data_IF_650838133407
#
_entry.id   IF_650838133407
#
_cell.length_a   1.000
_cell.length_b   1.000
_cell.length_c   1.000
_cell.angle_alpha   90.00
_cell.angle_beta   90.00
_cell.angle_gamma   90.00
#
_symmetry.space_group_name_H-M   'P 1'
#
loop_
_entity.id
_entity.type
_entity.pdbx_description
1 polymer ?
#
# COMPACT_ATOMS: atom_id res chain seq x y z
N UNK A 1 50.98 26.76 -25.85
CA UNK A 1 51.23 26.63 -24.13
C UNK A 1 50.05 27.05 -23.65
N UNK A 2 50.12 26.05 -22.40
CA UNK A 2 49.59 26.64 -21.26
C UNK A 2 49.51 27.77 -20.23
N UNK A 3 48.22 27.90 -20.00
CA UNK A 3 48.47 27.20 -18.69
C UNK A 3 46.79 27.03 -17.56
N UNK A 4 46.61 26.00 -16.52
CA UNK A 4 45.60 25.96 -15.66
C UNK A 4 44.56 26.32 -15.20
N UNK A 5 43.83 26.60 -14.50
CA UNK A 5 43.53 27.27 -13.27
C UNK A 5 41.52 25.77 -12.76
N UNK A 6 41.88 25.40 -11.44
CA UNK A 6 40.79 24.35 -11.38
C UNK A 6 39.63 24.45 -10.64
N UNK A 7 38.89 23.25 -10.72
CA UNK A 7 37.46 23.83 -10.37
C UNK A 7 37.53 23.60 -8.71
N UNK A 8 37.00 24.82 -8.21
CA UNK A 8 37.02 24.43 -6.82
C UNK A 8 35.43 23.03 -6.48
N UNK A 9 36.20 22.56 -5.64
CA UNK A 9 34.56 20.79 -5.16
C UNK A 9 34.08 21.75 -4.23
N UNK A 10 33.07 21.77 -4.03
CA UNK A 10 32.20 22.05 -3.12
C UNK A 10 31.49 20.80 -2.68
N UNK A 11 31.50 20.10 -1.07
CA UNK A 11 31.32 18.90 -1.05
C UNK A 11 29.90 18.54 -1.18
N UNK A 12 29.37 17.17 -1.74
CA UNK A 12 27.84 16.57 -1.81
C UNK A 12 28.41 16.11 -0.32
N UNK A 13 27.35 16.56 0.67
CA UNK A 13 26.94 15.67 2.10
C UNK A 13 25.20 15.31 1.56
N UNK A 14 25.53 13.92 1.81
CA UNK A 14 24.23 13.06 1.62
C UNK A 14 23.54 13.63 3.01
N UNK A 15 22.32 13.97 2.60
CA UNK A 15 21.03 13.78 3.72
C UNK A 15 20.70 12.96 4.32
N UNK A 16 20.82 12.67 5.86
CA UNK A 16 20.54 11.37 6.16
C UNK A 16 19.26 11.42 6.84
N UNK A 17 18.71 10.71 7.11
CA UNK A 17 17.61 10.05 7.61
C UNK A 17 16.60 10.90 9.36
N UNK A 18 17.32 12.01 9.33
CA UNK A 18 16.47 12.73 10.57
C UNK A 18 15.58 13.75 10.35
N UNK A 19 14.68 13.89 9.09
CA UNK A 19 13.29 14.57 9.20
C UNK A 19 12.21 13.52 9.32
N UNK A 20 12.33 12.13 9.95
CA UNK A 20 11.19 11.70 10.15
C UNK A 20 10.82 10.83 11.76
N UNK A 21 11.11 11.84 12.68
CA UNK A 21 10.57 11.19 13.95
C UNK A 21 9.87 12.56 14.26
N UNK A 22 8.44 12.98 13.89
CA UNK A 22 7.60 14.01 14.75
C UNK A 22 6.04 13.24 14.43
N UNK A 23 5.55 12.40 15.38
CA UNK A 23 4.11 12.30 15.86
C UNK A 23 3.81 11.09 15.84
N UNK A 24 3.70 10.63 17.18
CA UNK A 24 3.84 9.35 17.91
C UNK A 24 4.73 9.03 19.04
N UNK A 25 4.60 9.44 20.48
CA UNK A 25 5.45 9.08 21.48
C UNK A 25 5.45 10.19 22.11
N UNK A 26 4.49 9.97 23.36
CA UNK A 26 4.62 10.23 25.00
C UNK A 26 3.42 10.03 25.74
N UNK A 27 3.08 9.05 25.96
CA UNK A 27 2.60 8.46 27.14
C UNK A 27 2.86 7.16 27.92
N UNK A 28 3.68 7.18 29.64
CA UNK A 28 4.11 6.58 30.61
C UNK A 28 5.61 5.80 30.14
N UNK A 29 6.79 6.72 30.99
CA UNK A 29 6.63 6.89 32.53
C UNK A 29 7.87 7.56 32.92
N UNK A 30 8.01 7.78 34.09
CA UNK A 30 8.19 7.24 35.47
C UNK A 30 8.21 8.19 36.64
N UNK A 31 7.10 7.52 37.80
CA UNK A 31 7.48 8.28 39.02
C UNK A 31 8.68 8.05 39.99
N UNK A 32 9.30 9.16 40.75
CA UNK A 32 9.87 9.35 41.89
C UNK A 32 11.45 10.08 41.29
N UNK A 33 11.88 11.41 42.14
CA UNK A 33 11.87 11.21 43.13
C UNK A 33 11.93 13.03 43.33
N UNK A 34 12.25 13.29 45.16
CA UNK A 34 11.89 14.70 45.73
C UNK A 34 13.19 15.00 45.30
N UNK A 35 13.15 16.76 45.66
CA UNK A 35 12.78 17.49 47.09
C UNK A 35 13.10 19.03 46.63
N UNK A 36 12.10 19.52 47.79
CA UNK A 36 12.39 21.09 48.31
C UNK A 36 12.46 22.05 47.28
N UNK A 37 11.00 23.23 47.63
CA UNK A 37 10.21 24.55 47.21
C UNK A 37 11.08 25.76 47.65
N UNK A 38 10.72 26.72 47.11
CA UNK A 38 8.85 27.03 47.73
C UNK A 38 8.98 28.30 46.25
N UNK A 39 7.10 28.37 46.81
CA UNK A 39 6.16 29.36 46.53
C UNK A 39 6.34 30.78 46.67
N UNK A 40 5.45 31.81 46.64
CA UNK A 40 3.98 31.73 46.31
C UNK A 40 3.18 32.73 45.35
N UNK A 41 2.00 32.72 45.59
CA UNK A 41 1.45 33.17 44.58
C UNK A 41 -0.38 32.81 44.50
N UNK A 42 -0.98 32.79 45.80
CA UNK A 42 -2.56 32.74 45.40
C UNK A 42 -3.46 33.59 44.33
N UNK A 43 -4.46 32.62 43.80
CA UNK A 43 -5.85 32.98 43.86
C UNK A 43 -6.90 31.87 43.39
N UNK A 44 -7.55 31.83 44.81
CA UNK A 44 -8.86 30.91 44.99
C UNK A 44 -10.10 31.24 44.16
N UNK A 45 -10.98 29.93 43.18
CA UNK A 45 -11.95 29.57 43.47
C UNK A 45 -13.32 28.91 42.74
N UNK A 46 -13.35 27.37 42.92
CA UNK A 46 -14.32 26.81 42.64
C UNK A 46 -15.16 26.71 41.44
N UNK A 47 -15.15 25.25 41.20
CA UNK A 47 -16.42 24.63 41.54
C UNK A 47 -16.68 22.68 40.86
N UNK A 48 -17.21 22.06 41.94
CA UNK A 48 -17.61 20.88 41.73
C UNK A 48 -16.90 19.55 40.77
N UNK A 49 -17.01 18.40 41.36
CA UNK A 49 -16.97 16.44 40.84
C UNK A 49 -18.20 16.36 40.78
N UNK A 50 -18.23 15.92 39.85
CA UNK A 50 -18.94 14.35 39.90
C UNK A 50 -18.43 13.09 38.83
N UNK A 51 -17.98 12.36 39.60
CA UNK A 51 -18.07 10.64 39.13
C UNK A 51 -17.71 10.21 38.33
N UNK A 52 -16.07 9.01 37.64
CA UNK A 52 -15.74 7.89 38.19
C UNK A 52 -16.41 6.54 37.44
N UNK A 53 -15.55 6.50 36.36
CA UNK A 53 -15.71 4.61 36.02
C UNK A 53 -14.32 4.65 35.78
N UNK A 54 -14.00 3.93 36.22
CA UNK A 54 -12.60 2.30 36.41
C UNK A 54 -12.70 1.92 34.86
N UNK A 55 -11.47 1.82 34.55
CA UNK A 55 -11.11 1.33 33.38
C UNK A 55 -11.14 -0.12 33.81
N UNK A 56 -11.93 -1.20 32.88
CA UNK A 56 -12.03 -2.53 32.70
C UNK A 56 -11.71 -2.94 31.18
N UNK A 57 -10.30 -4.06 31.57
CA UNK A 57 -9.31 -4.71 30.58
C UNK A 57 -10.81 -5.51 30.22
N UNK A 58 -10.83 -6.28 28.94
CA UNK A 58 -11.71 -7.18 27.94
C UNK A 58 -11.03 -8.05 28.29
N UNK A 59 -10.36 -9.16 29.25
CA UNK A 59 -10.16 -10.74 28.94
C UNK A 59 -11.33 -11.40 28.34
N UNK A 60 -11.04 -12.43 27.44
CA UNK A 60 -12.10 -13.05 26.82
C UNK A 60 -11.88 -13.99 27.36
N UNK A 61 -12.12 -14.66 29.00
CA UNK A 61 -12.42 -16.16 29.19
C UNK A 61 -12.96 -17.52 28.70
N UNK A 62 -12.59 -18.06 27.98
CA UNK A 62 -13.07 -19.30 27.49
C UNK A 62 -13.50 -20.22 28.43
N UNK A 63 -15.09 -20.18 29.13
CA UNK A 63 -15.20 -21.18 30.38
C UNK A 63 -16.16 -22.37 29.34
N UNK A 64 -15.25 -23.77 29.49
CA UNK A 64 -15.84 -24.86 29.28
C UNK A 64 -16.80 -25.15 30.54
N UNK A 65 -17.52 -25.49 29.45
CA UNK A 65 -18.74 -26.24 30.42
C UNK A 65 -18.79 -27.69 30.01
N UNK A 66 -18.70 -28.56 31.63
CA UNK A 66 -18.67 -29.65 31.68
C UNK A 66 -19.86 -29.84 32.04
N UNK A 67 -20.01 -31.10 31.19
CA UNK A 67 -21.59 -31.43 30.96
C UNK A 67 -21.58 -33.34 30.58
N UNK A 68 -21.02 -34.23 31.37
CA UNK A 68 -21.02 -35.23 31.54
C UNK A 68 -22.52 -36.46 31.04
N UNK A 69 -22.48 -36.54 30.61
CA UNK A 69 -23.52 -38.26 30.35
C UNK A 69 -22.71 -39.18 30.14
N UNK A 70 -22.44 -40.34 30.30
CA UNK A 70 -21.78 -41.86 30.25
C UNK A 70 -22.07 -42.81 28.56
N UNK A 71 -21.18 -43.30 28.58
CA UNK A 71 -21.91 -44.57 27.76
C UNK A 71 -20.58 -45.17 27.10
N UNK A 72 -20.22 -46.45 27.46
CA UNK A 72 -18.61 -46.79 26.68
C UNK A 72 -18.65 -47.17 25.26
N UNK A 73 -17.95 -47.67 24.84
CA UNK A 73 -17.12 -48.66 24.08
C UNK A 73 -15.68 -48.80 23.91
N UNK A 74 -14.80 -49.67 23.87
CA UNK A 74 -13.82 -49.70 23.81
C UNK A 74 -12.18 -49.76 23.22
N UNK A 75 -11.27 -49.18 23.48
CA UNK A 75 -10.08 -48.85 22.90
C UNK A 75 -9.36 -49.15 21.62
N UNK A 76 -9.33 -49.40 20.33
CA UNK A 76 -8.46 -49.81 19.45
C UNK A 76 -7.41 -49.28 19.11
N UNK A 77 -5.78 -49.87 19.83
CA UNK A 77 -5.09 -50.29 20.06
C UNK A 77 -4.29 -49.62 18.37
N UNK A 78 -3.68 -48.60 17.84
CA UNK A 78 -2.74 -48.98 17.20
C UNK A 78 -1.67 -48.43 17.70
N UNK A 79 -0.68 -49.89 17.59
CA UNK A 79 0.69 -49.26 18.10
C UNK A 79 1.35 -48.64 16.09
N UNK A 80 2.28 -47.90 16.70
CA UNK A 80 2.84 -47.22 15.49
C UNK A 80 4.81 -47.22 15.85
N UNK A 81 5.65 -47.75 15.73
CA UNK A 81 6.85 -47.90 16.01
C UNK A 81 7.57 -46.61 16.15
N UNK A 82 8.28 -46.57 17.17
CA UNK A 82 9.23 -45.17 17.03
C UNK A 82 10.44 -45.91 16.28
N UNK A 83 10.50 -45.40 15.21
CA UNK A 83 12.09 -45.38 14.84
C UNK A 83 12.78 -44.10 14.66
N UNK A 84 13.54 -44.03 15.90
CA UNK A 84 14.37 -43.09 16.15
C UNK A 84 15.73 -43.12 15.11
N UNK A 85 15.77 -42.41 14.49
CA UNK A 85 16.70 -42.28 13.18
C UNK A 85 17.18 -40.79 13.99
N UNK A 86 18.55 -41.29 14.67
CA UNK A 86 19.71 -40.29 15.02
C UNK A 86 20.26 -40.14 13.30
N UNK A 87 19.57 -38.27 13.37
CA UNK A 87 20.00 -37.80 12.05
C UNK A 87 20.78 -36.86 12.58
N UNK A 88 22.73 -37.15 12.13
CA UNK A 88 23.33 -36.32 12.25
C UNK A 88 23.23 -34.12 12.45
N UNK A 89 23.43 -33.37 13.20
CA UNK A 89 23.23 -31.81 13.23
C UNK A 89 24.33 -31.62 11.91
N UNK A 90 23.37 -31.07 10.99
CA UNK A 90 23.57 -30.67 9.86
C UNK A 90 23.49 -29.17 9.83
N UNK A 91 24.67 -28.58 9.97
CA UNK A 91 24.37 -26.80 9.93
C UNK A 91 23.79 -26.27 8.49
N UNK A 92 22.49 -26.35 8.87
CA UNK A 92 21.45 -26.19 7.50
C UNK A 92 21.22 -24.49 7.26
N UNK A 93 22.33 -24.17 6.49
CA UNK A 93 22.05 -22.85 5.95
C UNK A 93 20.65 -22.87 5.45
N UNK A 94 19.84 -22.41 5.84
CA UNK A 94 18.10 -22.35 5.09
C UNK A 94 18.60 -22.04 3.58
N UNK A 95 18.22 -22.44 3.08
CA UNK A 95 18.37 -22.12 1.77
C UNK A 95 17.46 -20.93 1.21
N UNK A 96 17.86 -19.67 0.84
CA UNK A 96 16.77 -18.98 0.30
C UNK A 96 15.76 -19.36 -0.29
N UNK A 97 14.47 -19.08 -0.38
CA UNK A 97 13.59 -19.04 -1.51
C UNK A 97 13.45 -18.64 -2.66
N UNK A 98 13.55 -19.16 -4.18
CA UNK A 98 13.74 -18.60 -4.88
C UNK A 98 12.26 -18.22 -5.55
N UNK A 99 11.84 -17.16 -6.84
CA UNK A 99 10.85 -16.96 -7.67
C UNK A 99 10.32 -18.18 -8.06
N UNK A 100 10.74 -19.74 -8.12
CA UNK A 100 10.06 -21.05 -8.53
C UNK A 100 9.62 -21.01 -7.71
N UNK A 101 10.51 -21.03 -6.01
CA UNK A 101 9.44 -21.63 -4.71
C UNK A 101 8.27 -20.95 -4.50
N UNK A 102 7.85 -20.03 -4.81
CA UNK A 102 7.07 -19.25 -4.57
C UNK A 102 5.62 -19.13 -5.85
N UNK A 103 5.97 -19.61 -6.70
CA UNK A 103 5.44 -20.50 -7.98
C UNK A 103 4.66 -21.69 -7.81
N UNK A 104 5.65 -22.37 -7.13
CA UNK A 104 5.48 -23.89 -6.33
C UNK A 104 4.27 -23.74 -5.63
N UNK A 105 4.25 -22.71 -4.65
CA UNK A 105 3.56 -22.86 -3.75
C UNK A 105 1.54 -22.19 -3.84
N UNK A 106 2.34 -21.18 -5.08
CA UNK A 106 0.90 -20.83 -5.76
C UNK A 106 0.07 -22.25 -6.31
N UNK A 107 0.92 -23.04 -7.36
CA UNK A 107 0.95 -24.34 -8.10
C UNK A 107 -0.03 -25.07 -7.10
N UNK A 108 0.57 -25.25 -6.14
CA UNK A 108 0.51 -26.69 -4.97
C UNK A 108 -0.66 -26.00 -4.26
N UNK A 109 -1.28 -24.88 -4.49
CA UNK A 109 -2.30 -24.19 -3.89
C UNK A 109 -1.97 -24.43 -2.00
N UNK A 110 -1.08 -24.32 -1.90
CA UNK A 110 -0.12 -23.98 -0.56
C UNK A 110 -0.48 -22.56 0.22
N UNK A 111 -0.51 -21.31 -0.85
CA UNK A 111 -1.12 -20.35 -0.57
C UNK A 111 -2.32 -20.06 -1.42
N UNK A 112 -3.36 -19.41 -0.89
CA UNK A 112 -4.95 -19.39 -1.40
C UNK A 112 -5.17 -17.55 -0.87
N UNK A 113 -4.41 -16.90 -0.64
CA UNK A 113 -4.74 -15.65 0.05
C UNK A 113 -3.83 -14.75 -0.17
N UNK A 114 -3.52 -14.55 -1.48
CA UNK A 114 -2.46 -13.72 -1.64
C UNK A 114 -3.16 -12.53 -1.44
N UNK A 115 -2.25 -11.52 -0.61
CA UNK A 115 -2.33 -9.99 -0.80
C UNK A 115 -1.48 -9.65 -1.49
N UNK A 116 -1.65 -8.49 -2.22
CA UNK A 116 -0.91 -7.87 -3.13
C UNK A 116 -1.01 -6.25 -2.73
N UNK A 117 0.64 -5.77 -2.61
CA UNK A 117 0.75 -4.59 -2.41
C UNK A 117 1.01 -4.13 -3.97
N UNK A 118 0.73 -2.73 -4.72
CA UNK A 118 1.26 -2.49 -6.10
C UNK A 118 0.89 -0.78 -5.69
N UNK A 119 2.30 0.02 -6.53
CA UNK A 119 2.31 1.23 -6.53
C UNK A 119 2.46 1.78 -8.18
N UNK A 120 3.08 2.92 -8.01
CA UNK A 120 3.28 3.45 -9.14
C UNK A 120 4.59 3.10 -10.26
N UNK A 121 4.78 2.14 -9.94
CA UNK A 121 5.78 1.39 -10.47
C UNK A 121 5.15 0.26 -11.97
N UNK A 122 3.81 -0.26 -11.47
CA UNK A 122 2.95 -0.97 -12.11
C UNK A 122 2.54 -0.47 -13.00
N UNK A 123 2.42 0.72 -13.24
CA UNK A 123 1.42 1.98 -14.45
C UNK A 123 2.81 1.97 -15.14
N UNK A 124 3.72 2.11 -15.46
CA UNK A 124 4.86 3.02 -16.41
C UNK A 124 4.58 2.27 -17.31
N UNK A 125 4.68 0.87 -17.94
CA UNK A 125 4.48 0.27 -18.94
C UNK A 125 3.27 0.77 -19.78
N UNK A 126 2.01 1.51 -18.62
CA UNK A 126 1.17 1.87 -19.49
C UNK A 126 1.26 3.34 -20.13
N UNK A 127 2.30 4.24 -19.90
CA UNK A 127 2.95 5.29 -20.10
C UNK A 127 2.68 6.51 -19.23
N UNK A 128 1.95 6.34 -17.96
CA UNK A 128 1.81 7.06 -16.78
C UNK A 128 3.65 6.82 -16.21
N UNK A 129 3.67 8.00 -15.73
CA UNK A 129 5.16 8.11 -14.90
C UNK A 129 4.81 7.72 -13.77
N UNK A 130 5.73 7.56 -13.31
CA UNK A 130 6.02 7.41 -12.27
C UNK A 130 6.08 8.56 -11.52
N UNK A 131 6.20 8.68 -9.56
CA UNK A 131 6.35 10.12 -9.14
C UNK A 131 7.71 10.26 -9.00
N UNK A 132 8.50 9.40 -8.50
CA UNK A 132 9.99 9.72 -8.53
C UNK A 132 10.70 9.15 -8.95
N UNK A 133 11.06 8.55 -10.22
CA UNK A 133 12.05 8.33 -10.97
C UNK A 133 12.95 9.67 -12.01
N UNK A 134 14.07 9.24 -11.70
CA UNK A 134 14.72 10.29 -12.24
C UNK A 134 14.69 10.97 -13.55
N UNK A 135 14.68 12.12 -14.26
CA UNK A 135 13.98 12.55 -15.39
C UNK A 135 12.94 11.96 -15.94
N UNK A 136 12.25 11.12 -15.79
CA UNK A 136 10.65 10.67 -16.34
C UNK A 136 9.88 10.75 -15.16
N UNK A 137 10.38 10.73 -14.11
CA UNK A 137 8.73 10.58 -12.63
C UNK A 137 8.22 12.37 -12.83
N UNK A 138 6.94 12.24 -12.42
CA UNK A 138 6.17 13.47 -12.36
C UNK A 138 6.94 14.84 -11.58
N UNK A 139 7.38 14.59 -10.69
CA UNK A 139 7.93 15.47 -10.14
C UNK A 139 9.32 16.28 -10.58
N UNK A 140 10.04 15.68 -11.45
CA UNK A 140 10.65 16.14 -12.35
C UNK A 140 10.08 17.21 -13.26
N UNK A 141 9.02 16.97 -13.99
CA UNK A 141 8.11 17.80 -14.83
C UNK A 141 7.71 18.66 -14.35
N UNK A 142 7.88 19.04 -12.95
CA UNK A 142 6.44 19.54 -12.26
C UNK A 142 6.70 21.26 -11.89
N UNK A 143 7.89 21.45 -12.32
CA UNK A 143 8.75 22.66 -12.57
C UNK A 143 7.81 24.04 -13.39
N UNK A 144 7.25 23.62 -14.36
CA UNK A 144 6.02 24.12 -14.69
C UNK A 144 5.18 25.03 -13.83
N UNK A 145 5.15 24.45 -12.91
CA UNK A 145 3.33 24.90 -12.01
C UNK A 145 3.57 25.59 -10.74
N UNK A 146 4.63 26.48 -10.75
CA UNK A 146 5.20 27.66 -9.83
C UNK A 146 4.80 27.39 -8.24
N UNK A 147 5.53 25.74 -8.15
CA UNK A 147 5.42 24.59 -6.78
C UNK A 147 6.28 25.86 -5.39
N UNK A 148 6.24 25.43 -5.12
CA UNK A 148 7.39 25.61 -3.82
C UNK A 148 8.27 24.23 -3.29
N UNK A 149 7.71 23.16 -3.67
CA UNK A 149 8.29 21.92 -4.07
C UNK A 149 7.42 20.56 -4.49
N UNK A 150 7.78 20.04 -5.46
CA UNK A 150 7.01 19.32 -5.89
C UNK A 150 5.70 18.67 -5.25
N UNK A 151 5.90 17.88 -3.95
CA UNK A 151 4.78 17.17 -3.50
C UNK A 151 3.81 18.13 -3.01
N UNK A 152 3.97 19.79 -3.00
CA UNK A 152 3.03 20.60 -3.16
C UNK A 152 1.76 20.49 -3.64
N UNK A 153 1.57 20.15 -4.74
CA UNK A 153 0.23 19.45 -5.62
C UNK A 153 -0.47 18.81 -5.17
N UNK A 154 0.21 18.09 -4.16
CA UNK A 154 -0.78 16.71 -3.31
C UNK A 154 -0.80 17.21 -1.88
N UNK A 155 -0.45 18.39 -1.65
CA UNK A 155 -1.02 18.90 0.18
C UNK A 155 -2.34 19.52 0.11
N UNK A 156 -2.97 19.01 1.30
CA UNK A 156 -4.66 19.48 0.77
C UNK A 156 -3.90 21.47 1.62
N UNK A 157 -2.91 21.88 1.98
CA UNK A 157 -2.76 23.27 2.70
C UNK A 157 -2.75 23.96 1.22
N UNK A 158 -1.74 23.60 0.65
CA UNK A 158 -1.38 24.10 -1.03
C UNK A 158 -2.63 23.83 -1.76
N UNK A 159 -3.42 22.66 -2.30
CA UNK A 159 -4.48 22.96 -2.67
C UNK A 159 -5.79 23.96 -2.36
N UNK A 160 -5.73 24.12 -0.94
CA UNK A 160 -6.49 24.86 -0.66
C UNK A 160 -6.70 26.36 -0.96
N UNK A 161 -5.14 27.05 -0.71
CA UNK A 161 -5.04 28.32 -1.32
C UNK A 161 -4.89 28.23 -2.61
N UNK A 162 -4.28 27.22 -3.49
CA UNK A 162 -4.08 26.99 -5.12
C UNK A 162 -4.47 25.93 -5.28
N UNK A 163 -5.62 25.66 -5.99
CA UNK A 163 -6.16 24.34 -6.39
C UNK A 163 -5.79 24.14 -7.80
N UNK A 164 -5.47 24.98 -9.11
CA UNK A 164 -5.04 24.81 -10.29
C UNK A 164 -4.14 23.88 -10.79
N UNK A 165 -3.13 24.31 -9.96
CA UNK A 165 -2.29 23.21 -10.40
C UNK A 165 -2.51 21.67 -10.18
N UNK A 166 -3.01 21.22 -9.51
CA UNK A 166 -3.50 20.03 -9.19
C UNK A 166 -4.76 19.62 -10.30
N UNK A 167 -5.64 20.41 -10.68
CA UNK A 167 -6.73 20.40 -11.62
C UNK A 167 -5.97 20.35 -13.58
N UNK A 168 -4.73 21.18 -13.38
CA UNK A 168 -4.54 21.08 -14.68
C UNK A 168 -3.27 19.78 -14.82
N UNK A 169 -2.43 19.14 -14.11
CA UNK A 169 -2.02 17.85 -14.06
C UNK A 169 -3.18 16.85 -14.10
N UNK A 170 -4.96 16.39 -13.63
CA UNK A 170 -5.41 15.91 -13.59
C UNK A 170 -6.36 15.58 -14.93
N UNK A 171 -6.58 17.03 -15.67
CA UNK A 171 -6.61 17.76 -17.15
C UNK A 171 -5.48 16.71 -17.63
N UNK A 172 -4.57 17.19 -17.89
CA UNK A 172 -3.74 16.07 -18.54
C UNK A 172 -3.26 14.58 -18.23
N UNK A 173 -3.62 14.19 -17.23
CA UNK A 173 -3.65 12.61 -16.94
C UNK A 173 -5.06 12.07 -17.37
N UNK A 174 -6.31 12.48 -17.04
CA UNK A 174 -7.52 12.19 -17.81
C UNK A 174 -7.35 12.31 -19.31
N UNK A 175 -6.95 13.27 -20.07
CA UNK A 175 -6.99 13.49 -21.23
C UNK A 175 -5.99 11.88 -22.24
N UNK A 176 -5.27 11.49 -21.37
CA UNK A 176 -4.30 10.33 -21.78
C UNK A 176 -5.05 9.37 -22.24
N UNK A 177 -6.34 8.44 -22.72
CA UNK A 177 -6.86 7.08 -22.46
C UNK A 177 -5.38 6.40 -22.35
N UNK A 178 -5.09 5.59 -20.56
CA UNK A 178 -4.41 4.76 -20.39
C UNK A 178 -5.27 3.57 -20.66
N UNK A 179 -4.42 2.38 -20.60
CA UNK A 179 -4.87 0.92 -20.52
C UNK A 179 -4.29 -0.05 -19.45
N UNK A 180 -4.22 -1.04 -19.01
CA UNK A 180 -3.59 -1.76 -17.77
C UNK A 180 -2.93 -2.54 -18.85
N UNK A 181 -1.90 -3.25 -18.42
CA UNK A 181 -0.75 -3.60 -18.81
C UNK A 181 -1.21 -4.88 -18.27
N UNK A 182 0.17 -5.68 -19.07
CA UNK A 182 0.74 -7.11 -18.65
C UNK A 182 0.14 -7.69 -17.00
N UNK A 183 0.93 -6.22 -16.51
CA UNK A 183 1.02 -6.90 -14.78
C UNK A 183 -0.34 -6.44 -14.33
N UNK A 184 -1.36 -6.09 -14.61
CA UNK A 184 -2.72 -5.54 -14.19
C UNK A 184 -3.48 -6.87 -14.18
N UNK A 185 -3.10 -7.34 -15.64
CA UNK A 185 -4.36 -8.55 -16.00
C UNK A 185 -3.50 -9.57 -15.02
N UNK A 186 -2.33 -10.12 -14.44
CA UNK A 186 -1.47 -10.90 -14.05
C UNK A 186 -2.58 -10.90 -12.83
N UNK A 187 -2.66 -9.34 -12.25
CA UNK A 187 -3.56 -9.66 -10.90
C UNK A 187 -5.38 -9.61 -11.22
N UNK A 188 -5.66 -9.84 -12.35
CA UNK A 188 -7.11 -10.15 -12.80
C UNK A 188 -7.21 -11.81 -12.71
N UNK A 189 -6.08 -12.23 -13.44
CA UNK A 189 -5.82 -13.60 -13.80
C UNK A 189 -5.50 -14.14 -12.47
N UNK A 190 -4.94 -14.07 -11.25
CA UNK A 190 -4.91 -14.37 -9.93
C UNK A 190 -6.27 -14.26 -9.25
N UNK A 191 -6.83 -12.83 -9.54
CA UNK A 191 -8.06 -13.00 -9.54
C UNK A 191 -9.15 -13.73 -9.59
N UNK A 192 -9.77 -14.30 -11.12
CA UNK A 192 -10.24 -15.26 -11.81
C UNK A 192 -9.90 -16.33 -11.30
N UNK A 193 -8.51 -16.62 -10.92
CA UNK A 193 -8.19 -18.50 -10.28
C UNK A 193 -8.46 -18.40 -9.10
N UNK A 194 -9.21 -17.73 -8.24
CA UNK A 194 -9.63 -17.77 -6.82
C UNK A 194 -8.49 -16.96 -5.78
N UNK A 195 -7.36 -17.29 -6.01
CA UNK A 195 -5.88 -16.93 -5.21
C UNK A 195 -5.84 -15.21 -4.27
N UNK A 196 -6.68 -14.20 -5.13
CA UNK A 196 -6.41 -12.89 -4.36
C UNK A 196 -7.30 -13.17 -3.64
N UNK A 197 -6.83 -12.65 -2.45
CA UNK A 197 -7.32 -12.25 -0.74
C UNK A 197 -7.41 -10.78 -1.35
N UNK A 198 -6.72 -9.88 -1.73
CA UNK A 198 -6.97 -8.47 -1.40
C UNK A 198 -5.45 -7.83 -2.22
N UNK A 199 -6.18 -6.68 -3.33
CA UNK A 199 -5.40 -5.92 -3.75
C UNK A 199 -5.45 -4.33 -3.15
N UNK A 200 -4.54 -4.03 -2.56
CA UNK A 200 -3.94 -2.48 -1.96
C UNK A 200 -3.19 -1.83 -3.05
N UNK A 201 -3.54 -0.84 -3.79
CA UNK A 201 -2.88 0.52 -4.42
C UNK A 201 -3.04 1.51 -4.07
N UNK A 202 -1.29 1.81 -4.26
CA UNK A 202 -1.41 3.11 -3.94
C UNK A 202 -1.46 4.37 -5.25
N UNK A 203 -2.05 3.41 -6.38
CA UNK A 203 -1.86 4.21 -7.38
C UNK A 203 -3.54 5.10 -7.20
N UNK A 204 -3.66 5.98 -8.37
CA UNK A 204 -5.32 6.72 -8.54
C UNK A 204 -5.26 7.07 -9.93
N UNK A 205 -4.61 5.97 -10.98
CA UNK A 205 -5.28 6.42 -12.35
C UNK A 205 -6.30 4.98 -12.52
N UNK A 206 -6.71 4.40 -11.74
CA UNK A 206 -8.37 3.06 -12.13
C UNK A 206 -7.71 2.05 -12.88
N UNK A 207 -6.32 1.83 -13.29
CA UNK A 207 -6.10 1.03 -14.10
C UNK A 207 -6.48 -0.50 -13.68
N UNK A 208 -6.56 -0.46 -12.15
CA UNK A 208 -6.72 -1.71 -11.86
C UNK A 208 -7.97 -2.03 -12.00
N UNK A 209 -9.36 -1.12 -12.14
CA UNK A 209 -10.47 -1.73 -11.88
C UNK A 209 -10.70 -1.20 -13.53
N UNK A 210 -10.17 -0.96 -14.06
CA UNK A 210 -10.12 -1.19 -15.41
C UNK A 210 -9.67 -2.75 -16.18
N UNK A 211 -8.52 -3.49 -15.73
CA UNK A 211 -8.74 -4.47 -15.96
C UNK A 211 -9.42 -5.37 -15.48
N UNK A 212 -10.61 -5.11 -14.53
CA UNK A 212 -11.85 -6.11 -14.04
C UNK A 212 -11.71 -6.35 -12.61
N UNK A 213 -10.51 -5.91 -12.09
CA UNK A 213 -10.91 -5.84 -10.18
C UNK A 213 -11.86 -5.83 -10.06
N UNK A 214 -12.94 -6.51 -9.54
CA UNK A 214 -13.91 -5.99 -8.64
C UNK A 214 -13.69 -5.19 -7.27
N UNK A 215 -14.74 -4.02 -6.59
CA UNK A 215 -14.36 -2.96 -5.57
C UNK A 215 -14.44 -3.83 -5.04
N UNK A 216 -14.87 -5.10 -4.48
CA UNK A 216 -14.81 -5.95 -3.32
C UNK A 216 -13.25 -6.53 -3.31
N UNK A 217 -12.54 -6.79 -4.16
CA UNK A 217 -10.92 -7.22 -3.96
C UNK A 217 -10.14 -5.85 -3.79
N UNK A 218 -10.45 -4.80 -4.07
CA UNK A 218 -9.95 -3.54 -4.67
C UNK A 218 -9.32 -2.59 -3.48
N UNK A 219 -8.37 -2.01 -2.59
CA UNK A 219 -8.40 -1.08 -1.80
C UNK A 219 -7.45 -0.12 -2.10
N UNK A 220 -8.30 0.98 -2.22
CA UNK A 220 -7.55 2.46 -3.45
C UNK A 220 -6.88 3.35 -2.14
N UNK A 221 -5.50 2.79 -1.75
CA UNK A 221 -5.44 3.55 -0.66
C UNK A 221 -5.33 4.97 -0.60
N UNK A 222 -4.65 5.68 -1.63
CA UNK A 222 -4.72 6.87 -1.82
C UNK A 222 -5.68 8.00 -2.19
N UNK A 223 -7.17 6.67 -2.71
CA UNK A 223 -8.01 6.67 -2.89
C UNK A 223 -8.15 7.20 -4.86
N UNK A 224 -9.53 7.59 -5.29
CA UNK A 224 -9.35 7.59 -6.76
C UNK A 224 -9.66 8.78 -7.43
N UNK A 225 -9.93 8.97 -8.88
CA UNK A 225 -11.16 9.64 -9.67
C UNK A 225 -12.69 9.37 -9.69
N UNK A 226 -12.58 8.28 -9.38
CA UNK A 226 -14.24 7.49 -8.86
C UNK A 226 -15.14 8.42 -8.45
N UNK A 227 -14.83 8.91 -7.69
CA UNK A 227 -15.64 10.01 -7.17
C UNK A 227 -15.03 11.44 -6.59
N UNK A 228 -15.61 12.36 -5.92
CA UNK A 228 -15.40 13.57 -5.69
C UNK A 228 -15.86 14.25 -4.19
N UNK A 229 -15.60 14.92 -3.72
CA UNK A 229 -15.92 15.61 -2.36
C UNK A 229 -16.10 17.14 -2.85
N UNK A 230 -16.99 17.88 -2.23
CA UNK A 230 -17.34 19.31 -1.98
C UNK A 230 -16.24 19.34 -0.52
N UNK A 231 -15.36 20.05 -0.70
CA UNK A 231 -14.07 20.58 0.80
C UNK A 231 -14.57 21.56 1.77
N UNK A 232 -16.31 21.91 1.72
CA UNK A 232 -17.01 23.08 1.87
C UNK A 232 -18.04 21.77 2.54
N UNK A 233 -19.10 21.93 2.18
CA UNK A 233 -20.11 21.02 2.52
C UNK A 233 -20.14 19.59 2.56
N UNK A 234 -19.26 18.56 2.49
CA UNK A 234 -18.56 17.82 2.16
C UNK A 234 -19.71 16.66 1.41
N UNK A 235 -20.42 17.39 0.67
CA UNK A 235 -21.61 16.59 -0.33
C UNK A 235 -20.38 15.95 -1.55
N UNK A 236 -21.05 14.10 -1.39
CA UNK A 236 -20.37 13.32 -2.74
C UNK A 236 -20.82 13.42 -3.76
N UNK A 237 -20.35 13.63 -4.72
CA UNK A 237 -20.11 13.66 -6.09
C UNK A 237 -19.56 12.94 -6.82
N UNK A 238 -20.37 12.08 -7.81
CA UNK A 238 -19.43 10.83 -8.79
C UNK A 238 -18.38 11.73 -9.98
N UNK A 239 -17.50 11.37 -9.33
CA UNK A 239 -15.85 11.45 -10.15
C UNK A 239 -16.00 12.02 -11.52
N UNK A 240 -17.11 11.28 -12.30
CA UNK A 240 -17.63 11.63 -13.99
C UNK A 240 -17.69 12.96 -13.80
N UNK A 241 -18.76 13.88 -12.52
CA UNK A 241 -19.61 15.24 -12.70
C UNK A 241 -18.19 15.90 -12.82
N UNK A 242 -16.87 16.08 -12.59
CA UNK A 242 -16.03 17.36 -12.11
C UNK A 242 -15.63 17.26 -13.75
N UNK A 243 -15.45 16.35 -14.43
CA UNK A 243 -14.40 16.54 -15.96
C UNK A 243 -15.09 17.80 -16.77
N UNK A 244 -15.92 18.02 -16.78
CA UNK A 244 -16.68 18.92 -17.52
C UNK A 244 -16.26 20.49 -17.08
N UNK A 245 -15.79 20.57 -16.13
CA UNK A 245 -15.17 21.19 -15.53
C UNK A 245 -13.72 21.87 -15.24
N UNK A 246 -13.36 20.58 -15.34
CA UNK A 246 -11.67 20.25 -15.32
C UNK A 246 -11.27 20.01 -16.79
N UNK A 247 -11.64 19.38 -17.82
CA UNK A 247 -11.50 20.00 -19.05
C UNK A 247 -11.31 20.75 -19.65
N UNK A 248 -12.29 22.04 -19.55
CA UNK A 248 -12.19 23.38 -19.98
C UNK A 248 -11.06 24.59 -18.98
N UNK A 249 -10.80 23.92 -18.21
CA UNK A 249 -9.76 24.86 -17.66
C UNK A 249 -10.12 25.51 -16.34
N UNK A 250 -11.80 24.98 -15.71
CA UNK A 250 -12.42 25.67 -14.69
C UNK A 250 -12.08 24.83 -13.15
N UNK A 251 -12.52 25.85 -11.78
CA UNK A 251 -12.11 24.63 -11.08
C UNK A 251 -13.83 24.13 -10.83
N UNK A 252 -13.99 22.65 -10.26
CA UNK A 252 -15.16 22.57 -10.13
C UNK A 252 -15.71 23.05 -9.22
N UNK A 253 -16.68 23.54 -8.64
CA UNK A 253 -17.97 24.17 -7.84
C UNK A 253 -19.02 23.21 -7.35
N UNK A 254 -19.08 23.29 -6.04
CA UNK A 254 -20.38 23.15 -5.67
C UNK A 254 -21.24 23.40 -6.23
N UNK A 255 -22.56 22.98 -6.64
CA UNK A 255 -23.79 24.31 -6.98
C UNK A 255 -24.21 24.68 -5.68
N UNK A 256 -23.89 23.93 -4.59
CA UNK A 256 -24.88 24.67 -3.47
C UNK A 256 -24.06 25.20 -2.31
N UNK A 257 -23.20 24.96 -1.72
CA UNK A 257 -22.20 25.79 -0.81
C UNK A 257 -21.07 26.62 -1.93
N UNK A 258 -20.77 26.58 -3.58
CA UNK A 258 -19.75 27.39 -4.34
C UNK A 258 -18.01 26.92 -3.88
N UNK A 259 -18.10 25.93 -2.43
CA UNK A 259 -16.90 25.51 -2.05
C UNK A 259 -16.12 24.63 -3.37
N UNK A 260 -15.28 24.25 -3.37
CA UNK A 260 -14.58 23.50 -4.37
C UNK A 260 -15.04 22.13 -4.00
N UNK A 261 -14.62 21.25 -5.34
CA UNK A 261 -15.15 20.04 -5.47
C UNK A 261 -14.06 19.19 -6.22
N UNK A 262 -12.98 18.13 -4.79
CA UNK A 262 -11.82 17.75 -4.91
C UNK A 262 -12.63 16.16 -5.38
N UNK A 263 -11.43 15.95 -5.98
CA UNK A 263 -11.14 14.32 -6.46
C UNK A 263 -11.08 13.28 -4.89
N UNK A 264 -11.76 12.28 -4.80
CA UNK A 264 -11.80 11.54 -3.93
C UNK A 264 -9.97 10.85 -3.68
N UNK A 265 -9.33 11.63 -3.82
CA UNK A 265 -7.35 11.14 -3.83
C UNK A 265 -7.39 11.58 -2.53
N UNK A 266 -6.61 11.10 -1.77
CA UNK A 266 -5.93 11.05 -0.52
C UNK A 266 -4.49 12.23 -0.82
N UNK A 267 -4.73 13.67 -0.37
CA UNK A 267 -3.64 14.24 -0.05
C UNK A 267 -2.68 14.06 0.65
N UNK A 268 -1.82 14.56 1.34
CA UNK A 268 -0.86 14.96 2.51
C UNK A 268 -1.46 15.35 3.60
N UNK A 269 -1.65 14.86 4.57
CA UNK A 269 -2.34 15.40 5.41
C UNK A 269 -3.84 14.88 6.08
N UNK A 270 -4.14 14.29 4.99
CA UNK A 270 -5.64 13.74 4.69
C UNK A 270 -5.87 12.21 5.36
N UNK A 271 -6.75 11.49 6.37
CA UNK A 271 -6.96 10.19 6.53
C UNK A 271 -7.43 9.54 5.23
N UNK A 272 -6.83 8.04 5.11
CA UNK A 272 -6.89 7.44 4.39
C UNK A 272 -8.14 6.94 5.05
N UNK A 273 -8.71 6.57 3.22
CA UNK A 273 -10.30 5.87 3.36
C UNK A 273 -10.49 5.07 4.31
N UNK A 274 -11.88 5.07 4.62
CA UNK A 274 -12.32 3.90 5.65
C UNK A 274 -11.63 2.31 5.49
N UNK A 275 -12.02 2.03 3.72
CA UNK A 275 -11.85 0.84 3.09
C UNK A 275 -10.16 0.41 3.16
N UNK A 276 -8.99 1.08 3.46
CA UNK A 276 -7.75 0.63 4.36
C UNK A 276 -7.37 0.01 5.81
N UNK A 277 -8.85 0.51 6.57
CA UNK A 277 -8.79 -0.22 7.59
C UNK A 277 -8.80 -1.89 7.25
N UNK A 278 -9.54 -2.39 6.13
CA UNK A 278 -9.79 -3.89 6.09
C UNK A 278 -8.19 -4.52 6.25
N UNK A 279 -6.87 -3.57 6.38
CA UNK A 279 -5.96 -4.32 6.52
C UNK A 279 -5.63 -4.88 7.98
N UNK A 280 -6.07 -4.93 8.83
CA UNK A 280 -6.55 -5.52 9.97
C UNK A 280 -6.82 -6.71 9.99
N UNK A 281 -7.66 -7.19 9.41
CA UNK A 281 -8.05 -8.31 8.77
C UNK A 281 -7.15 -9.28 7.75
N UNK A 282 -7.09 -8.71 6.48
CA UNK A 282 -6.53 -9.25 5.00
C UNK A 282 -4.74 -9.67 5.85
N UNK A 283 -4.09 -8.92 6.92
CA UNK A 283 -2.46 -8.89 6.66
C UNK A 283 -2.76 -10.22 7.36
N UNK A 284 -3.08 -10.79 8.71
CA UNK A 284 -3.11 -11.10 9.88
C UNK A 284 -3.62 -13.11 8.86
N UNK A 285 -4.56 -12.89 7.94
CA UNK A 285 -4.79 -13.93 7.10
C UNK A 285 -4.20 -14.07 5.73
N UNK A 286 -3.75 -13.70 4.94
CA UNK A 286 -2.69 -13.53 4.31
C UNK A 286 -1.49 -14.89 4.06
N UNK A 287 -1.20 -15.50 3.28
CA UNK A 287 -0.65 -16.91 3.41
C UNK A 287 0.45 -16.38 2.17
N UNK A 288 0.56 -15.57 1.59
CA UNK A 288 2.03 -14.87 0.14
C UNK A 288 1.64 -13.62 0.19
N UNK A 289 2.44 -12.76 0.36
CA UNK A 289 2.32 -11.17 0.18
C UNK A 289 3.27 -11.04 -1.39
N UNK A 290 3.02 -10.56 -2.07
CA UNK A 290 3.23 -9.94 -3.56
C UNK A 290 3.31 -8.14 -3.52
N UNK A 291 4.85 -7.83 -3.62
CA UNK A 291 4.67 -6.37 -3.47
C UNK A 291 5.52 -5.69 -4.72
N UNK A 292 4.57 -4.96 -5.70
CA UNK A 292 5.01 -4.92 -7.07
C UNK A 292 5.34 -3.65 -7.42
N UNK A 293 6.27 -2.92 -8.05
CA UNK A 293 6.36 -1.75 -8.33
C UNK A 293 6.18 -0.56 -7.89
N UNK A 294 6.58 -0.58 -6.03
CA UNK A 294 6.52 0.46 -5.28
C UNK A 294 8.18 0.99 -4.68
N UNK A 295 7.84 1.99 -4.10
CA UNK A 295 9.53 2.36 -3.12
C UNK A 295 9.32 2.22 -2.02
N UNK A 296 8.21 1.43 -1.37
CA UNK A 296 8.17 1.39 -0.07
C UNK A 296 8.37 2.94 0.92
N UNK A 297 8.08 3.65 0.43
CA UNK A 297 8.45 5.02 1.38
C UNK A 297 7.27 6.10 1.84
N UNK A 298 6.17 5.70 1.82
CA UNK A 298 5.29 6.62 1.94
C UNK A 298 4.23 5.91 2.99
N UNK A 299 3.93 6.14 4.52
CA UNK A 299 3.45 5.64 5.58
C UNK A 299 1.77 6.14 5.02
N UNK A 300 1.24 5.66 5.97
CA UNK A 300 1.30 3.77 6.01
C UNK A 300 1.29 3.22 5.72
N UNK A 301 1.24 3.08 3.90
CA UNK A 301 1.13 2.07 3.10
C UNK A 301 2.28 0.87 3.35
N UNK A 302 3.57 1.81 3.57
CA UNK A 302 5.40 0.75 3.58
C UNK A 302 5.08 0.08 4.60
N UNK A 303 4.34 0.26 5.87
CA UNK A 303 4.24 -0.79 6.87
C UNK A 303 3.47 -1.69 6.85
N UNK A 304 2.81 -1.65 6.13
CA UNK A 304 1.93 -2.65 5.14
C UNK A 304 2.32 -4.06 5.31
N UNK A 305 3.66 -3.80 5.00
CA UNK A 305 4.58 -4.83 4.34
C UNK A 305 5.46 -5.97 5.28
N UNK A 306 5.19 -5.66 6.73
CA UNK A 306 5.41 -5.78 7.98
C UNK A 306 4.47 -6.91 8.52
N UNK A 307 3.31 -6.60 8.02
CA UNK A 307 2.05 -6.21 8.89
C UNK A 307 1.28 -8.18 8.58
N UNK A 308 2.07 -8.59 7.48
CA UNK A 308 1.89 -10.41 7.72
C UNK A 308 2.59 -11.14 8.56
N UNK A 309 2.18 -12.40 8.88
CA UNK A 309 3.11 -13.08 9.87
C UNK A 309 4.33 -13.62 9.75
N UNK A 310 5.09 -13.93 10.26
CA UNK A 310 6.86 -13.92 10.28
C UNK A 310 7.43 -15.37 9.40
N UNK A 311 6.15 -16.01 9.13
CA UNK A 311 6.20 -17.50 8.13
C UNK A 311 5.68 -17.33 7.30
N UNK A 312 5.32 -16.21 6.38
CA UNK A 312 4.51 -15.79 5.37
C UNK A 312 5.61 -15.36 4.73
N UNK A 313 5.71 -15.84 3.08
CA UNK A 313 6.99 -15.72 2.04
C UNK A 313 5.86 -14.31 1.73
N UNK A 314 7.36 -13.51 1.58
CA UNK A 314 7.00 -12.37 0.59
C UNK A 314 7.84 -12.55 -0.64
N UNK A 315 7.23 -11.76 -1.62
CA UNK A 315 7.78 -11.78 -2.86
C UNK A 315 7.43 -10.20 -3.19
N UNK A 316 9.30 -9.84 -3.61
CA UNK A 316 9.13 -8.28 -3.94
C UNK A 316 9.63 -8.41 -5.61
N UNK A 317 8.98 -7.62 -6.43
CA UNK A 317 9.11 -7.71 -7.98
C UNK A 317 9.11 -5.99 -8.09
N UNK A 318 10.68 -5.72 -8.09
CA UNK A 318 10.36 -4.04 -8.28
C UNK A 318 11.78 -4.08 -9.12
N UNK A 319 12.11 -2.56 -9.76
CA UNK A 319 13.54 -2.10 -9.92
C UNK A 319 14.60 -2.31 -8.80
N UNK A 320 14.56 -1.53 -7.96
CA UNK A 320 15.50 -1.57 -6.76
C UNK A 320 15.16 -2.26 -5.71
N UNK A 321 16.21 -2.86 -4.73
CA UNK A 321 15.65 -3.34 -3.48
C UNK A 321 15.37 -2.57 -2.20
N UNK A 322 13.82 -2.38 -2.21
CA UNK A 322 13.67 -1.11 -1.26
C UNK A 322 12.59 -1.61 -0.02
N UNK A 323 12.53 -0.43 0.99
CA UNK A 323 11.68 -1.16 2.12
C UNK A 323 12.61 -1.71 3.09
N UNK A 324 11.42 -2.50 3.68
CA UNK A 324 12.23 -3.40 4.89
C UNK A 324 12.64 -4.79 4.12
N UNK A 325 12.62 -5.07 2.94
CA UNK A 325 13.32 -6.03 2.00
C UNK A 325 15.27 -5.64 1.95
N UNK A 326 15.24 -4.44 2.29
CA UNK A 326 16.95 -3.51 2.07
C UNK A 326 17.24 -3.96 3.84
N UNK A 327 16.36 -3.01 4.72
CA UNK A 327 17.00 -2.76 6.26
C UNK A 327 16.47 -3.52 6.88
N UNK A 328 15.05 -5.25 6.89
CA UNK A 328 14.86 -5.88 7.47
C UNK A 328 14.54 -7.19 6.92
N UNK A 329 15.31 -7.64 6.59
CA UNK A 329 15.17 -8.91 5.74
C UNK A 329 14.33 -10.18 6.32
N UNK A 330 13.19 -10.98 5.72
CA UNK A 330 13.34 -12.05 6.77
C UNK A 330 13.54 -13.22 5.60
N UNK A 331 13.40 -14.58 6.75
CA UNK A 331 14.21 -15.53 6.19
C UNK A 331 13.27 -16.29 4.76
N UNK A 332 12.21 -15.86 4.54
CA UNK A 332 11.15 -15.82 3.16
C UNK A 332 10.90 -14.82 2.41
N UNK A 333 11.83 -13.58 2.48
CA UNK A 333 11.62 -12.77 1.50
C UNK A 333 12.28 -13.58 -0.11
N UNK A 334 11.66 -13.05 -1.01
CA UNK A 334 11.83 -13.37 -2.31
C UNK A 334 12.14 -11.91 -2.95
N UNK A 335 13.27 -12.04 -3.80
CA UNK A 335 13.09 -10.78 -4.45
C UNK A 335 13.84 -10.87 -6.20
N UNK A 336 12.50 -10.57 -6.97
CA UNK A 336 13.19 -9.99 -8.46
C UNK A 336 13.67 -9.02 -8.65
N UNK A 337 14.46 -8.39 -8.67
CA UNK A 337 15.24 -7.13 -9.08
C UNK A 337 15.22 -6.96 -10.84
N UNK A 338 14.39 -6.13 -11.21
CA UNK A 338 14.65 -5.53 -12.58
C UNK A 338 13.11 -5.07 -12.87
N UNK A 339 13.04 -5.21 -14.62
CA UNK A 339 11.83 -4.83 -14.57
C UNK A 339 10.56 -5.23 -14.67
N UNK A 340 9.36 -4.43 -14.52
CA UNK A 340 9.09 -5.29 -13.35
C UNK A 340 7.91 -5.98 -14.32
N UNK A 341 7.51 -5.99 -15.79
CA UNK A 341 6.84 -6.51 -16.57
C UNK A 341 7.74 -7.78 -17.07
N UNK A 342 8.99 -8.04 -17.01
CA UNK A 342 9.84 -8.92 -17.21
C UNK A 342 9.57 -9.96 -15.86
N UNK A 343 9.48 -9.15 -14.43
CA UNK A 343 9.55 -10.17 -12.91
C UNK A 343 8.19 -10.87 -13.21
N UNK A 344 7.15 -10.30 -13.75
CA UNK A 344 6.07 -10.49 -13.47
C UNK A 344 5.67 -11.69 -15.19
N UNK A 345 6.25 -11.60 -16.10
CA UNK A 345 5.95 -12.51 -17.35
C UNK A 345 7.22 -13.82 -16.55
N UNK A 346 8.44 -13.82 -16.49
CA UNK A 346 8.78 -14.54 -15.54
C UNK A 346 7.98 -15.80 -14.40
N UNK A 347 7.44 -14.87 -13.37
CA UNK A 347 6.55 -15.99 -12.82
C UNK A 347 5.05 -16.42 -13.35
N UNK A 348 4.37 -15.35 -14.46
CA UNK A 348 3.88 -16.70 -15.05
C UNK A 348 4.18 -17.65 -15.82
N UNK A 349 4.95 -17.20 -16.25
CA UNK A 349 6.04 -18.80 -16.90
C UNK A 349 6.27 -19.68 -16.32
N UNK A 350 6.82 -19.35 -14.60
CA UNK A 350 6.55 -20.71 -14.41
C UNK A 350 5.59 -21.15 -13.01
N UNK A 351 4.60 -20.30 -13.26
CA UNK A 351 3.41 -20.87 -12.64
C UNK A 351 2.53 -21.80 -13.49
N UNK A 352 3.25 -21.99 -15.28
CA UNK A 352 2.01 -22.52 -16.66
C UNK A 352 0.81 -21.19 -17.03
N UNK A 353 1.04 -20.22 -16.82
CA UNK A 353 -0.31 -19.37 -17.15
C UNK A 353 -0.08 -18.63 -18.32
N UNK A 354 0.91 -18.21 -19.01
CA UNK A 354 1.70 -17.49 -20.02
C UNK A 354 0.24 -17.53 -21.33
N UNK A 355 -0.11 -18.75 -21.83
CA UNK A 355 -1.30 -18.94 -22.78
C UNK A 355 -2.57 -18.11 -22.19
N UNK A 356 -2.91 -18.54 -20.91
CA UNK A 356 -4.54 -18.06 -20.36
C UNK A 356 -4.14 -16.35 -20.22
N UNK A 357 -2.69 -15.52 -19.31
CA UNK A 357 -2.68 -14.36 -19.88
C UNK A 357 -2.80 -13.84 -21.28
N UNK A 358 -2.19 -14.27 -21.84
CA UNK A 358 -2.34 -13.63 -23.26
C UNK A 358 -3.37 -13.64 -23.56
N UNK A 359 -4.69 -14.61 -23.75
CA UNK A 359 -5.74 -14.78 -23.81
C UNK A 359 -6.80 -13.67 -23.30
N UNK A 360 -6.31 -13.49 -22.34
CA UNK A 360 -6.96 -13.02 -21.37
C UNK A 360 -6.97 -11.09 -21.85
N UNK A 361 -5.60 -10.68 -21.77
CA UNK A 361 -5.06 -9.53 -22.85
C UNK A 361 -5.74 -9.06 -23.88
N UNK A 362 -5.71 -10.36 -24.91
CA UNK A 362 -6.13 -10.14 -26.04
C UNK A 362 -7.79 -10.04 -26.11
N UNK A 363 -8.90 -10.24 -25.27
CA UNK A 363 -9.96 -10.64 -25.25
C UNK A 363 -10.27 -9.15 -24.22
N UNK A 364 -9.87 -8.46 -23.41
CA UNK A 364 -9.70 -7.21 -22.88
C UNK A 364 -9.38 -6.14 -23.62
N UNK A 365 -8.53 -6.19 -24.53
CA UNK A 365 -7.79 -5.28 -25.28
C UNK A 365 -8.84 -5.27 -26.68
N UNK A 366 -9.77 -6.03 -26.82
CA UNK A 366 -10.74 -6.30 -28.09
C UNK A 366 -12.02 -5.06 -27.60
N UNK A 367 -12.30 -5.49 -26.01
CA UNK A 367 -14.05 -5.02 -25.38
C UNK A 367 -13.23 -3.45 -25.45
N UNK A 368 -12.11 -2.94 -24.95
CA UNK A 368 -12.10 -1.81 -25.10
C UNK A 368 -11.63 -1.25 -25.97
N UNK A 369 -11.40 -1.43 -27.17
CA UNK A 369 -11.13 -1.28 -28.43
C UNK A 369 -12.87 -0.77 -29.01
N UNK A 370 -13.73 -1.67 -28.44
CA UNK A 370 -15.20 -1.78 -28.72
C UNK A 370 -15.92 -0.79 -28.25
N UNK A 371 -15.42 -0.17 -27.03
CA UNK A 371 -16.02 0.84 -26.00
C UNK A 371 -15.28 2.06 -26.52
N UNK A 372 -14.43 2.11 -27.21
CA UNK A 372 -13.64 3.29 -27.77
C UNK A 372 -14.34 3.53 -29.03
N UNK A 373 -14.85 3.19 -30.21
CA UNK A 373 -15.71 3.36 -31.29
C UNK A 373 -17.11 3.47 -30.91
#
# INVERSE_FOLDING_TARGET
MARWARPALSAFRPWGPAGWRSLYTEVTDVLGEGHQGPSPGRTDMVATSLWGVKKAPCAVELAVLNSGITGGRRPISFSASASSIFGSGGNSKKEKLLLQDIAELIQARACQRVVVMVGAGISTPSGIPDFRSPRSGLYSNLQQYDLPYPEAIFELTFFSHNPKPFFTLAKELYLRSYRPNVIHYFLRLLHDKGLLLRLYTQNIDGLERVSGIPASKLVEAHGSFASATCTVCRRPFPGKDIWADVTVDRIPRCPVCTGVVKPDIVFFGEALPQRFLMHVVDFPMADLLLILGTSLEVEPFASLSEAVQSSVPRLLINRDLVGPFAWRPRSRDVVQLGDVVHGVERLVELLGWTEELQDLIQQETEKLNRRDR
#
